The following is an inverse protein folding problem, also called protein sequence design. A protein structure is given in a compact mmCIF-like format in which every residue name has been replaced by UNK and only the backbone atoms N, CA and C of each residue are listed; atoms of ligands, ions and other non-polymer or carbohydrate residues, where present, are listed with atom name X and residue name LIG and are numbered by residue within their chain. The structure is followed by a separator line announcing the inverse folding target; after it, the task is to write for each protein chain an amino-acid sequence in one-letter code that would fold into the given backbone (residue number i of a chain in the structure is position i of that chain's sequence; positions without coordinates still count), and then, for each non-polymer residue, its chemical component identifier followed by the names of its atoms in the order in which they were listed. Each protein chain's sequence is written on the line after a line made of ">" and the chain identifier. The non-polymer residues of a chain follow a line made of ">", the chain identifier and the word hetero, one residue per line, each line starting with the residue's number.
data_IF_094568135565
#
_entry.id   IF_094568135565
#
_cell.length_a   1.000
_cell.length_b   1.000
_cell.length_c   1.000
_cell.angle_alpha   90.00
_cell.angle_beta   90.00
_cell.angle_gamma   90.00
#
_symmetry.space_group_name_H-M   'P 1'
#
loop_
_entity.id
_entity.type
_entity.pdbx_description
1 polymer ?
#
# COMPACT_ATOMS: atom_id res chain seq x y z
N UNK A 1 -26.96 -19.71 -17.73
CA UNK A 1 -26.38 -18.92 -16.87
C UNK A 1 -25.33 -18.69 -17.36
N UNK A 2 -25.16 -17.61 -18.49
CA UNK A 2 -23.20 -17.70 -18.78
C UNK A 2 -22.49 -17.56 -17.51
N UNK A 3 -21.33 -18.52 -17.63
CA UNK A 3 -20.30 -18.81 -16.38
C UNK A 3 -19.89 -17.34 -16.05
N UNK A 4 -20.05 -16.51 -16.04
CA UNK A 4 -19.53 -15.20 -15.38
C UNK A 4 -17.82 -15.93 -14.88
N UNK A 5 -16.77 -15.51 -15.45
CA UNK A 5 -15.41 -15.72 -14.85
C UNK A 5 -15.43 -15.59 -13.93
N UNK A 6 -15.23 -15.88 -13.09
CA UNK A 6 -15.80 -15.44 -11.66
C UNK A 6 -14.63 -15.55 -10.58
N UNK A 7 -12.92 -15.89 -11.57
CA UNK A 7 -11.62 -16.03 -11.64
C UNK A 7 -11.29 -14.36 -11.86
N UNK A 8 -11.96 -13.76 -13.41
CA UNK A 8 -11.56 -12.32 -13.64
C UNK A 8 -11.97 -11.98 -12.82
N UNK A 9 -13.47 -11.72 -12.34
CA UNK A 9 -13.93 -10.76 -11.71
C UNK A 9 -13.79 -10.46 -10.34
N UNK A 10 -13.13 -11.64 -9.62
CA UNK A 10 -12.30 -11.55 -8.18
C UNK A 10 -11.51 -10.66 -8.58
N UNK A 11 -9.92 -11.30 -9.66
CA UNK A 11 -9.34 -10.63 -9.88
C UNK A 11 -9.10 -8.94 -9.70
N UNK A 12 -10.45 -8.60 -10.67
CA UNK A 12 -10.13 -7.06 -10.79
C UNK A 12 -10.80 -5.94 -9.12
N UNK A 13 -11.65 -6.81 -8.45
CA UNK A 13 -12.47 -6.21 -7.34
C UNK A 13 -10.64 -6.32 -6.70
N UNK A 14 -10.28 -7.49 -6.38
CA UNK A 14 -8.52 -7.43 -5.40
C UNK A 14 -7.77 -6.01 -6.15
N UNK A 15 -7.55 -6.09 -7.27
CA UNK A 15 -7.10 -5.06 -7.81
C UNK A 15 -7.60 -3.55 -7.59
N UNK A 16 -9.48 -3.41 -7.26
CA UNK A 16 -9.35 -2.64 -6.79
C UNK A 16 -9.44 -1.88 -5.34
N UNK A 17 -9.61 -2.71 -4.67
CA UNK A 17 -8.88 -2.91 -3.18
C UNK A 17 -7.74 -2.57 -2.90
N UNK A 18 -6.80 -2.81 -3.89
CA UNK A 18 -5.40 -2.67 -4.03
C UNK A 18 -5.05 -1.57 -4.24
N UNK A 19 -5.81 -1.16 -5.02
CA UNK A 19 -5.38 0.66 -5.74
C UNK A 19 -6.20 1.53 -4.50
N UNK A 20 -6.83 1.41 -3.98
CA UNK A 20 -7.94 2.29 -2.74
C UNK A 20 -6.58 1.70 -1.30
N UNK A 21 -6.22 1.14 -0.90
CA UNK A 21 -4.75 0.97 -0.06
C UNK A 21 -3.91 1.74 -0.57
N UNK A 22 -3.29 1.49 -1.79
CA UNK A 22 -2.25 2.17 -2.11
C UNK A 22 -2.75 3.91 -1.92
N UNK A 23 -4.20 4.47 -2.04
CA UNK A 23 -4.49 5.55 -1.81
C UNK A 23 -4.15 6.21 0.00
N UNK A 24 -4.96 5.00 0.87
CA UNK A 24 -4.88 5.46 1.98
C UNK A 24 -3.50 5.40 2.77
N UNK A 25 -2.50 4.16 2.03
CA UNK A 25 -1.06 4.28 2.76
C UNK A 25 -0.34 5.74 2.19
N UNK A 26 -0.67 5.85 0.98
CA UNK A 26 0.19 7.10 0.41
C UNK A 26 -0.35 8.38 1.30
N UNK A 27 -1.47 8.64 2.08
CA UNK A 27 -1.77 9.55 2.39
C UNK A 27 -1.44 9.70 3.73
N UNK A 28 -1.62 8.29 4.59
CA UNK A 28 -0.65 8.25 5.66
C UNK A 28 0.85 8.69 5.94
N UNK A 29 1.44 8.01 4.80
CA UNK A 29 3.19 8.69 4.66
C UNK A 29 3.07 9.86 4.38
N UNK A 30 2.29 11.05 3.61
CA UNK A 30 2.42 11.98 3.64
C UNK A 30 2.07 12.84 5.14
N UNK A 31 0.94 13.16 5.38
CA UNK A 31 0.74 13.41 6.93
C UNK A 31 2.17 12.77 7.84
N UNK A 32 2.22 11.74 7.50
CA UNK A 32 3.53 11.53 8.72
C UNK A 32 4.70 12.58 8.67
N UNK A 33 5.01 12.49 6.86
CA UNK A 33 6.65 13.25 7.08
C UNK A 33 6.21 14.95 6.89
N UNK A 34 5.11 15.33 6.32
CA UNK A 34 4.49 16.25 6.47
C UNK A 34 4.44 17.08 8.18
N UNK A 35 3.87 16.03 9.32
CA UNK A 35 3.96 16.01 10.45
C UNK A 35 5.54 16.31 11.42
N UNK A 36 6.63 15.74 10.56
CA UNK A 36 7.83 15.21 11.09
C UNK A 36 8.55 16.94 10.63
N UNK A 37 8.36 17.03 9.66
CA UNK A 37 8.93 17.93 8.64
C UNK A 37 8.38 19.65 9.47
N UNK A 38 7.58 19.79 9.77
CA UNK A 38 7.02 20.93 10.82
C UNK A 38 6.72 21.24 11.91
N UNK A 39 7.15 19.70 12.14
CA UNK A 39 7.31 20.00 13.71
C UNK A 39 6.12 19.63 14.40
N UNK A 40 4.89 19.60 13.66
CA UNK A 40 3.23 20.08 14.35
C UNK A 40 3.06 19.07 15.84
N UNK A 41 3.09 17.93 15.50
CA UNK A 41 2.69 17.09 17.05
C UNK A 41 3.78 16.13 17.10
N UNK A 42 4.99 16.08 17.03
CA UNK A 42 5.40 15.11 17.42
C UNK A 42 5.48 13.63 17.94
N UNK A 43 4.53 13.64 19.06
CA UNK A 43 4.04 12.40 19.95
C UNK A 43 2.97 11.23 19.02
N UNK A 44 2.64 12.38 17.82
CA UNK A 44 1.44 11.31 16.88
C UNK A 44 2.56 10.93 15.62
N UNK A 45 3.72 10.86 15.54
CA UNK A 45 4.59 10.35 14.80
C UNK A 45 4.64 8.59 14.83
N UNK A 46 5.06 8.30 16.14
CA UNK A 46 5.05 6.86 16.51
C UNK A 46 3.71 6.50 15.98
N UNK A 47 2.61 6.75 16.82
CA UNK A 47 1.08 6.09 16.15
C UNK A 47 1.18 6.10 14.50
N UNK A 48 1.36 6.53 14.03
CA UNK A 48 1.36 6.91 12.57
C UNK A 48 2.65 6.35 12.22
N UNK A 49 3.46 5.92 12.31
CA UNK A 49 4.51 4.64 12.14
C UNK A 49 3.91 3.52 12.32
N UNK A 50 3.50 3.43 13.18
CA UNK A 50 2.72 1.77 13.64
C UNK A 50 1.45 1.54 12.61
N UNK A 51 0.39 2.76 12.27
CA UNK A 51 -0.01 2.57 11.43
C UNK A 51 0.49 2.41 10.05
N UNK A 52 1.50 3.14 9.78
CA UNK A 52 2.14 2.95 8.13
C UNK A 52 2.64 1.14 8.37
N UNK A 53 3.11 0.42 9.51
CA UNK A 53 3.64 -0.72 9.37
C UNK A 53 2.51 -1.22 9.15
N UNK A 54 1.15 -1.33 9.66
CA UNK A 54 0.08 -2.01 9.99
C UNK A 54 -0.61 -2.44 8.39
N UNK A 55 -0.77 -1.08 7.98
CA UNK A 55 -1.08 -0.81 6.44
C UNK A 55 -0.34 -2.02 5.57
N UNK A 56 1.12 -1.32 5.48
CA UNK A 56 2.19 -2.35 5.21
C UNK A 56 1.99 -3.99 5.15
N UNK A 57 1.68 -4.70 6.17
CA UNK A 57 0.97 -6.08 6.45
C UNK A 57 -0.15 -6.15 5.59
N UNK A 58 -1.09 -5.24 5.52
CA UNK A 58 -2.52 -5.90 5.12
C UNK A 58 -2.02 -6.15 3.69
N UNK A 59 -1.59 -4.50 2.86
CA UNK A 59 -1.33 -4.83 1.32
C UNK A 59 -0.39 -5.17 1.20
N UNK A 60 0.97 -6.26 1.83
CA UNK A 60 1.78 -7.22 1.62
C UNK A 60 1.09 -8.50 1.70
N UNK A 61 0.15 -8.78 2.11
CA UNK A 61 -1.36 -10.14 2.26
C UNK A 61 -1.87 -9.65 0.80
N UNK A 62 -2.35 -8.52 0.24
CA UNK A 62 -3.38 -8.08 -0.98
C UNK A 62 -2.57 -8.31 -2.08
N UNK A 63 -1.00 -7.94 -1.65
CA UNK A 63 -0.26 -8.34 -3.28
C UNK A 63 0.48 -9.71 -3.11
N UNK A 64 0.42 -10.35 -2.52
CA UNK A 64 0.84 -12.22 -2.17
C UNK A 64 -0.81 -12.84 -2.97
N UNK A 65 -1.70 -12.33 -2.59
CA UNK A 65 -3.02 -12.70 -3.09
C UNK A 65 -3.29 -12.49 -4.96
N UNK A 66 -2.90 -11.30 -5.10
CA UNK A 66 -3.03 -11.01 -6.72
C UNK A 66 -1.58 -11.54 -7.54
N UNK A 67 -0.54 -11.79 -6.73
CA UNK A 67 0.91 -12.17 -7.22
C UNK A 67 0.17 -13.94 -7.49
N UNK A 68 -0.55 -14.43 -6.52
CA UNK A 68 -1.24 -15.83 -6.72
C UNK A 68 -2.02 -16.18 -8.65
N UNK A 69 -2.75 -14.75 -8.81
CA UNK A 69 -3.72 -15.04 -10.40
C UNK A 69 -2.65 -15.68 -11.15
N UNK A 70 -1.02 -15.73 -10.71
CA UNK A 70 -0.19 -15.28 -12.14
C UNK A 70 -0.48 -14.85 -13.60
N UNK A 71 -1.01 -13.54 -13.80
CA UNK A 71 -1.61 -12.99 -15.14
C UNK A 71 -0.39 -12.31 -15.10
N UNK A 72 0.28 -12.25 -16.59
CA UNK A 72 0.86 -11.27 -16.70
C UNK A 72 0.65 -9.98 -17.86
N UNK A 73 -0.57 -9.81 -17.45
CA UNK A 73 -0.71 -8.14 -17.78
C UNK A 73 0.25 -7.08 -17.58
N UNK A 74 -0.11 -5.96 -18.01
CA UNK A 74 0.40 -4.37 -17.78
C UNK A 74 0.14 -4.12 -16.23
N UNK A 75 -1.27 -4.91 -16.03
CA UNK A 75 -1.99 -4.21 -14.64
C UNK A 75 -0.80 -5.43 -13.66
N UNK A 76 -0.95 -6.45 -13.66
CA UNK A 76 0.28 -6.96 -12.53
C UNK A 76 1.59 -6.13 -12.66
N UNK A 77 2.39 -5.51 -13.58
CA UNK A 77 3.65 -5.19 -13.23
C UNK A 77 3.37 -3.60 -12.62
N UNK A 78 2.35 -3.01 -12.96
CA UNK A 78 1.81 -1.74 -12.30
C UNK A 78 1.65 -1.86 -10.56
N UNK A 79 1.03 -2.95 -10.12
CA UNK A 79 0.80 -3.39 -9.05
C UNK A 79 2.26 -3.56 -8.49
N UNK A 80 3.13 -4.30 -8.82
CA UNK A 80 4.42 -4.73 -8.15
C UNK A 80 5.61 -3.44 -8.31
N UNK A 81 5.19 -2.39 -9.28
CA UNK A 81 6.22 -1.32 -9.48
C UNK A 81 5.50 -0.58 -8.42
N UNK A 82 3.82 0.21 -7.88
CA UNK A 82 3.46 0.61 -6.71
C UNK A 82 3.91 0.06 -5.61
N UNK A 83 3.68 -1.18 -5.41
CA UNK A 83 4.18 -1.69 -4.24
C UNK A 83 5.81 -1.60 -3.47
N UNK A 84 6.69 -1.96 -4.44
CA UNK A 84 7.73 -1.38 -4.15
C UNK A 84 8.46 0.16 -3.73
N UNK A 85 7.19 0.81 -4.79
CA UNK A 85 7.66 2.18 -4.32
C UNK A 85 7.13 2.41 -3.13
N UNK A 86 5.57 2.14 -2.78
CA UNK A 86 4.87 2.04 -1.07
C UNK A 86 5.87 1.45 -0.11
N UNK A 87 6.67 0.53 0.12
CA UNK A 87 7.63 0.03 0.71
C UNK A 87 9.07 0.94 0.79
N UNK A 88 9.44 1.70 -0.45
CA UNK A 88 10.43 2.52 -0.08
C UNK A 88 10.29 3.60 0.35
N UNK A 89 8.84 4.29 0.44
CA UNK A 89 8.68 5.56 0.75
C UNK A 89 8.32 5.36 2.19
N UNK A 90 8.04 4.07 2.04
CA UNK A 90 7.62 3.74 4.24
C UNK A 90 9.01 3.56 4.70
N UNK A 91 9.57 3.08 4.29
CA UNK A 91 11.28 3.08 4.74
C UNK A 91 11.80 4.31 4.81
N UNK A 92 11.68 5.40 3.67
CA UNK A 92 11.98 6.39 3.97
C UNK A 92 11.63 7.59 5.13
N UNK A 93 10.15 7.26 5.21
CA UNK A 93 9.63 7.84 6.13
C UNK A 93 9.84 7.29 7.41
N UNK A 94 9.74 6.34 7.52
CA UNK A 94 10.30 5.63 8.94
C UNK A 94 12.09 5.93 9.07
N UNK A 95 12.58 6.36 8.58
CA UNK A 95 14.18 6.85 8.61
C UNK A 95 14.36 8.25 8.99
N UNK A 96 13.15 9.16 8.15
CA UNK A 96 13.00 10.46 8.52
C UNK A 96 12.16 10.77 10.26
N UNK A 97 11.63 10.00 10.73
CA UNK A 97 11.74 10.28 12.01
C UNK A 97 11.89 9.88 12.82
N UNK A 98 12.87 8.52 12.71
CA UNK A 98 13.76 8.12 13.61
C UNK A 98 15.17 8.49 13.42
N UNK A 99 15.56 9.59 12.62
CA UNK A 99 16.75 9.82 12.33
C UNK A 99 16.96 10.68 13.25
#
# INVERSE_FOLDING_TARGET
>A
MKKLDLKHTTFHILIGIYFLWVAVITVLIGLTAFNQINHINTELNEVFLFWILLNLFMGTAIFTVIRMFRNKTIVNRIVLYTYVFVVGASAGVWYLVKA
#
